data_IF_116900475027
#
_entry.id   IF_116900475027
#
_cell.length_a   1.000
_cell.length_b   1.000
_cell.length_c   1.000
_cell.angle_alpha   90.00
_cell.angle_beta   90.00
_cell.angle_gamma   90.00
#
_symmetry.space_group_name_H-M   'P 1'
#
loop_
_entity.id
_entity.type
_entity.pdbx_description
1 polymer ?
#
# COMPACT_ATOMS: atom_id res chain seq x y z
N UNK A 1 -3.12 4.44 26.22
CA UNK A 1 -3.74 4.49 25.03
C UNK A 1 -3.47 6.20 24.97
N UNK A 2 -2.37 6.67 23.92
CA UNK A 2 -1.65 8.11 23.22
C UNK A 2 -3.13 8.73 23.32
N UNK A 3 -3.39 9.77 23.65
CA UNK A 3 -4.14 11.30 23.80
C UNK A 3 -5.49 11.06 22.88
N UNK A 4 -6.01 11.63 22.98
CA UNK A 4 -7.52 11.82 22.24
C UNK A 4 -7.37 12.16 20.78
N UNK A 5 -6.78 11.58 19.96
CA UNK A 5 -6.74 11.59 18.82
C UNK A 5 -7.74 10.41 18.13
N UNK A 6 -8.27 12.36 17.60
CA UNK A 6 -9.46 11.81 16.24
C UNK A 6 -9.46 11.70 14.71
N UNK A 7 -8.32 12.63 14.73
CA UNK A 7 -7.79 12.73 13.28
C UNK A 7 -8.18 11.28 12.26
N UNK A 8 -7.93 10.47 13.00
CA UNK A 8 -7.57 8.98 12.13
C UNK A 8 -9.00 8.41 11.86
N UNK A 9 -9.83 8.59 13.06
CA UNK A 9 -11.39 8.07 12.95
C UNK A 9 -11.81 9.34 11.70
N UNK A 10 -11.98 10.23 11.85
CA UNK A 10 -12.38 11.18 11.03
C UNK A 10 -12.33 11.21 9.40
N UNK A 11 -10.72 10.63 9.15
CA UNK A 11 -10.30 10.50 7.71
C UNK A 11 -10.65 9.31 7.75
N UNK A 12 -11.13 8.21 7.95
CA UNK A 12 -11.84 6.54 7.94
C UNK A 12 -13.34 6.92 7.59
N UNK A 13 -13.91 7.77 8.46
CA UNK A 13 -15.06 8.60 8.03
C UNK A 13 -15.61 8.82 6.85
N UNK A 14 -14.71 9.92 6.74
CA UNK A 14 -14.63 10.95 5.09
C UNK A 14 -14.43 9.73 4.01
N UNK A 15 -13.54 8.46 4.34
CA UNK A 15 -13.43 7.54 3.18
C UNK A 15 -14.80 6.87 3.20
N UNK A 16 -15.04 6.24 4.19
CA UNK A 16 -16.13 5.54 4.51
C UNK A 16 -17.42 6.28 3.69
N UNK A 17 -18.17 7.78 4.10
CA UNK A 17 -18.73 8.03 3.05
C UNK A 17 -18.12 8.44 1.48
N UNK A 18 -17.30 8.34 0.96
CA UNK A 18 -16.88 7.85 -0.56
C UNK A 18 -17.29 6.97 -0.71
N UNK A 19 -16.95 5.53 -0.21
CA UNK A 19 -17.61 4.73 -0.45
C UNK A 19 -18.88 3.86 -0.32
N UNK A 20 -19.67 5.07 0.71
CA UNK A 20 -20.92 4.97 0.49
C UNK A 20 -20.86 3.92 2.05
N UNK A 21 -20.66 4.01 2.54
CA UNK A 21 -20.38 2.55 3.88
C UNK A 21 -19.17 2.54 4.66
N UNK A 22 -19.35 2.35 6.31
CA UNK A 22 -18.12 1.52 6.82
C UNK A 22 -17.89 -0.22 5.85
N UNK A 23 -19.27 -0.29 5.37
CA UNK A 23 -18.78 -2.12 5.46
C UNK A 23 -18.63 -2.07 3.79
N UNK A 24 -18.28 -1.10 3.27
CA UNK A 24 -18.04 -1.10 1.53
C UNK A 24 -16.06 -0.94 1.99
N UNK A 25 -15.95 -0.96 3.33
CA UNK A 25 -13.96 -0.59 3.55
C UNK A 25 -13.58 -1.82 3.69
N UNK A 26 -14.12 -2.91 3.68
CA UNK A 26 -13.37 -4.34 4.57
C UNK A 26 -12.37 -5.14 3.71
N UNK A 27 -11.59 -4.61 2.25
CA UNK A 27 -11.02 -5.07 1.31
C UNK A 27 -10.04 -4.15 0.44
N UNK A 28 -9.48 -3.59 1.44
CA UNK A 28 -8.75 -2.55 0.79
C UNK A 28 -7.23 -3.09 0.67
N UNK A 29 -6.34 -2.21 -0.53
CA UNK A 29 -4.82 -2.65 -0.58
C UNK A 29 -4.17 -1.28 0.16
N UNK A 30 -3.29 -1.50 0.50
CA UNK A 30 -2.38 -0.31 0.84
C UNK A 30 -2.56 0.64 -0.57
N UNK A 31 -1.60 0.49 -1.58
CA UNK A 31 -1.77 1.61 -2.21
C UNK A 31 -2.69 1.97 -2.86
N UNK A 32 -4.45 1.59 -2.44
CA UNK A 32 -5.03 2.27 -2.67
C UNK A 32 -5.10 3.53 -1.68
N UNK A 33 -4.97 3.64 -0.84
CA UNK A 33 -4.48 4.32 0.71
C UNK A 33 -4.03 5.78 0.26
N UNK A 34 -2.52 5.49 -0.26
CA UNK A 34 -1.51 5.93 -0.79
C UNK A 34 -2.24 6.94 -1.96
N UNK A 35 -3.12 6.02 -2.84
CA UNK A 35 -3.40 7.11 -3.90
C UNK A 35 -4.56 8.10 -4.06
N UNK A 36 -5.51 7.68 -2.62
CA UNK A 36 -6.31 8.62 -1.84
C UNK A 36 -6.10 9.89 -1.47
N UNK A 37 -5.08 9.43 -1.03
CA UNK A 37 -4.21 10.49 0.27
C UNK A 37 -3.17 10.86 0.12
N UNK A 38 -2.70 10.72 -1.20
CA UNK A 38 -1.95 11.64 -2.16
C UNK A 38 -2.20 12.54 -3.74
N UNK A 39 -2.57 11.87 -4.03
CA UNK A 39 -3.53 11.86 -5.02
C UNK A 39 -2.67 11.16 -6.67
N UNK A 40 -1.59 10.90 -6.23
CA UNK A 40 -0.74 10.19 -7.16
C UNK A 40 -0.48 9.04 -7.42
N UNK A 41 -0.28 8.49 -8.86
CA UNK A 41 -0.27 6.79 -8.88
C UNK A 41 1.05 6.18 -8.06
N UNK A 42 0.13 5.44 -7.43
CA UNK A 42 1.28 4.04 -6.54
C UNK A 42 1.62 3.11 -7.39
N UNK A 43 2.46 2.75 -8.18
CA UNK A 43 3.30 1.65 -8.65
C UNK A 43 3.06 0.36 -7.59
N UNK A 44 2.57 -1.19 -8.08
CA UNK A 44 2.94 -2.07 -7.05
C UNK A 44 4.06 -3.04 -7.51
N UNK A 45 4.74 -3.26 -6.67
CA UNK A 45 6.14 -4.62 -7.19
C UNK A 45 5.70 -5.96 -6.59
N UNK A 46 5.15 -7.12 -7.81
CA UNK A 46 5.30 -8.30 -6.79
C UNK A 46 6.05 -9.30 -6.33
N UNK A 47 6.82 -9.01 -5.25
CA UNK A 47 8.26 -9.85 -5.20
C UNK A 47 7.91 -11.56 -5.21
N UNK A 48 7.00 -12.16 -5.47
CA UNK A 48 6.81 -13.11 -6.31
C UNK A 48 5.93 -13.58 -7.34
N UNK A 49 5.95 -14.39 -8.51
CA UNK A 49 4.83 -14.65 -9.33
C UNK A 49 4.35 -16.09 -9.58
N UNK A 50 3.65 -16.08 -9.35
CA UNK A 50 2.87 -18.06 -9.34
C UNK A 50 4.07 -19.04 -8.32
N UNK A 51 3.79 -18.66 -6.96
CA UNK A 51 5.19 -19.17 -6.24
C UNK A 51 6.73 -19.21 -6.08
N UNK A 52 6.97 -18.52 -7.48
CA UNK A 52 7.91 -18.63 -7.61
C UNK A 52 8.99 -17.17 -7.00
N UNK A 53 10.28 -17.08 -6.82
CA UNK A 53 10.73 -16.49 -6.41
C UNK A 53 11.08 -15.60 -7.43
N UNK A 54 11.01 -14.16 -7.03
CA UNK A 54 12.06 -13.06 -8.59
C UNK A 54 13.11 -13.92 -9.20
N UNK A 55 14.02 -13.56 -10.33
CA UNK A 55 14.65 -13.66 -10.89
C UNK A 55 16.02 -12.89 -9.62
N UNK A 56 17.34 -13.25 -9.69
CA UNK A 56 18.33 -12.04 -9.10
C UNK A 56 18.19 -11.39 -9.70
N UNK A 57 18.45 -10.93 -11.00
CA UNK A 57 18.50 -10.24 -11.51
C UNK A 57 17.71 -8.68 -11.74
N UNK A 58 16.41 -9.41 -11.88
CA UNK A 58 15.11 -7.70 -11.11
C UNK A 58 15.22 -8.15 -9.83
N UNK A 59 15.65 -9.00 -8.74
CA UNK A 59 15.72 -8.08 -7.26
C UNK A 59 16.66 -7.23 -7.87
N UNK A 60 17.92 -7.32 -8.28
CA UNK A 60 18.63 -6.01 -8.05
C UNK A 60 18.52 -4.86 -8.47
N UNK A 61 17.27 -4.94 -10.11
CA UNK A 61 16.78 -4.03 -10.52
C UNK A 61 15.48 -2.80 -9.23
N UNK A 62 15.03 -4.27 -8.63
CA UNK A 62 14.31 -3.52 -7.64
C UNK A 62 14.65 -2.99 -6.25
N UNK A 63 15.84 -3.16 -6.36
CA UNK A 63 16.80 -2.94 -5.02
C UNK A 63 17.28 -1.52 -5.47
N UNK A 64 17.86 -1.34 -6.83
CA UNK A 64 18.00 -0.22 -7.41
C UNK A 64 16.86 1.23 -7.08
N UNK A 65 15.92 0.82 -8.01
CA UNK A 65 14.58 1.25 -7.53
C UNK A 65 14.18 1.84 -6.23
N UNK A 66 14.36 0.76 -4.90
CA UNK A 66 13.89 1.40 -3.62
C UNK A 66 15.00 2.36 -3.66
N UNK A 67 16.56 2.05 -4.06
CA UNK A 67 17.09 2.82 -3.14
C UNK A 67 16.86 4.57 -3.94
N UNK A 68 16.76 5.12 -5.05
CA UNK A 68 16.24 5.93 -5.77
C UNK A 68 15.04 6.41 -5.11
N UNK A 69 14.03 5.73 -4.42
CA UNK A 69 12.97 6.32 -4.00
C UNK A 69 12.72 6.72 -2.94
N UNK A 70 14.06 6.13 -2.30
CA UNK A 70 14.13 6.31 -0.85
C UNK A 70 15.12 7.75 -0.79
N UNK A 71 15.47 7.84 -1.34
CA UNK A 71 16.54 9.02 -1.46
C UNK A 71 15.79 10.42 -2.16
N UNK A 72 15.08 10.39 -2.94
CA UNK A 72 13.93 11.15 -3.35
C UNK A 72 12.59 11.09 -2.09
N UNK A 73 12.62 10.34 -1.32
CA UNK A 73 11.51 10.77 0.25
C UNK A 73 10.04 10.38 -0.66
N UNK A 74 10.24 9.60 -1.19
CA UNK A 74 8.56 8.62 -1.71
C UNK A 74 7.92 7.89 -0.30
N UNK A 75 6.51 7.84 -1.01
CA UNK A 75 6.27 7.10 0.36
C UNK A 75 5.88 5.69 -0.20
N UNK A 76 7.37 4.81 0.73
CA UNK A 76 7.00 3.63 0.21
C UNK A 76 6.55 2.33 1.02
N UNK A 77 5.37 1.62 0.58
CA UNK A 77 4.35 0.48 1.69
C UNK A 77 4.75 -0.89 1.37
N UNK A 78 4.71 -1.84 2.17
CA UNK A 78 5.08 -3.31 1.97
C UNK A 78 4.20 -3.87 2.53
N UNK A 79 3.88 -4.88 1.96
CA UNK A 79 2.72 -6.13 2.62
C UNK A 79 3.38 -7.51 2.38
N UNK A 80 3.09 -8.14 3.66
CA UNK A 80 3.16 -9.82 3.48
C UNK A 80 1.40 -9.90 3.39
N UNK A 81 0.93 -10.42 2.04
CA UNK A 81 -0.85 -10.48 2.15
C UNK A 81 -0.43 -12.28 2.69
N UNK A 82 -1.86 -12.61 2.89
CA UNK A 82 -2.15 -14.17 3.10
C UNK A 82 -2.18 -14.84 1.43
N UNK A 83 -1.21 -15.57 1.20
CA UNK A 83 -1.50 -16.57 -0.41
C UNK A 83 -2.69 -16.63 -0.74
N UNK A 84 -2.89 -15.73 -2.26
CA UNK A 84 -4.11 -15.92 -2.69
C UNK A 84 -4.53 -17.45 -2.69
N UNK A 85 -5.51 -18.11 -1.61
CA UNK A 85 -6.56 -19.32 -1.98
C UNK A 85 -6.78 -19.53 -3.63
N UNK A 86 -6.35 -19.92 -4.51
CA UNK A 86 -7.22 -20.16 -6.02
C UNK A 86 -8.33 -21.27 -5.60
#
# INVERSE_FOLDING_TARGET
AKGKQLWVSLLEKAQAKLYGSYHSLKNGYTYEGLVNLTGFPTPTIKFQHKHKPLNSKKLDEVWQALLSYSEEGFLIGISCGRPEVS
#
